data_IF_801900371357
#
_entry.id   IF_801900371357
#
_cell.length_a   1.000
_cell.length_b   1.000
_cell.length_c   1.000
_cell.angle_alpha   90.00
_cell.angle_beta   90.00
_cell.angle_gamma   90.00
#
_symmetry.space_group_name_H-M   'P 1'
#
loop_
_entity.id
_entity.type
_entity.pdbx_description
1 polymer ?
#
# COMPACT_ATOMS: atom_id res chain seq x y z
N UNK A 1 -10.24 17.43 -23.01
CA UNK A 1 -9.71 18.75 -22.65
C UNK A 1 -8.62 18.65 -21.84
N UNK A 2 -7.65 19.29 -22.02
CA UNK A 2 -6.63 19.08 -21.28
C UNK A 2 -6.28 19.71 -19.77
N UNK A 3 -5.59 18.65 -18.89
CA UNK A 3 -5.81 19.30 -17.20
C UNK A 3 -5.17 20.39 -16.90
N UNK A 4 -6.06 21.33 -16.41
CA UNK A 4 -5.80 22.68 -15.85
C UNK A 4 -3.93 22.65 -15.10
N UNK A 5 -3.22 23.14 -15.64
CA UNK A 5 -1.87 23.40 -15.13
C UNK A 5 -1.80 23.34 -13.46
N UNK A 6 -2.53 24.10 -12.86
CA UNK A 6 -2.68 24.15 -11.38
C UNK A 6 -3.70 23.04 -10.72
N UNK A 7 -4.19 22.29 -11.20
CA UNK A 7 -4.54 21.22 -10.78
C UNK A 7 -3.38 19.94 -10.98
N UNK A 8 -2.31 20.06 -12.31
CA UNK A 8 -1.70 19.16 -12.43
C UNK A 8 -0.11 19.44 -11.50
N UNK A 9 -0.03 20.46 -11.21
CA UNK A 9 1.21 20.94 -9.72
C UNK A 9 0.44 20.52 -9.21
N UNK A 10 -0.57 20.48 -8.12
CA UNK A 10 -1.39 19.92 -7.27
C UNK A 10 -1.27 18.14 -6.81
N UNK A 11 -1.68 17.56 -7.92
CA UNK A 11 -1.79 16.23 -7.90
C UNK A 11 0.07 16.20 -8.02
N UNK A 12 0.56 15.94 -9.01
CA UNK A 12 2.09 16.32 -9.07
C UNK A 12 2.61 15.83 -7.51
N UNK A 13 2.49 17.11 -6.51
CA UNK A 13 2.85 17.18 -5.06
C UNK A 13 1.89 16.09 -4.58
N UNK A 14 0.48 15.67 -4.80
CA UNK A 14 0.02 14.21 -4.26
C UNK A 14 0.71 13.46 -4.13
N UNK A 15 0.90 13.20 -5.46
CA UNK A 15 1.46 11.79 -6.44
C UNK A 15 3.00 11.02 -5.44
N UNK A 16 3.89 12.40 -5.51
CA UNK A 16 5.05 12.45 -5.12
C UNK A 16 5.11 11.40 -3.84
N UNK A 17 3.93 11.59 -3.02
CA UNK A 17 4.36 10.70 -1.95
C UNK A 17 3.26 9.51 -2.05
N UNK A 18 2.21 9.70 -3.03
CA UNK A 18 1.45 7.84 -3.00
C UNK A 18 1.83 7.27 -3.46
N UNK A 19 2.85 7.15 -4.68
CA UNK A 19 3.74 6.68 -5.46
C UNK A 19 4.90 5.56 -4.43
N UNK A 20 5.07 6.58 -3.48
CA UNK A 20 6.22 5.55 -2.46
C UNK A 20 5.27 4.44 -1.76
N UNK A 21 4.45 4.11 -1.59
CA UNK A 21 3.21 3.41 -1.01
C UNK A 21 2.57 2.71 -1.98
N UNK A 22 2.47 2.86 -3.19
CA UNK A 22 1.34 2.94 -3.74
C UNK A 22 1.67 0.87 -4.05
N UNK A 23 2.56 0.46 -4.22
CA UNK A 23 2.96 -1.00 -4.05
C UNK A 23 2.67 -1.83 -3.17
N UNK A 24 2.55 -1.01 -2.07
CA UNK A 24 1.76 -1.50 -0.50
C UNK A 24 0.30 -1.91 -0.62
N UNK A 25 -0.22 -0.85 -1.08
CA UNK A 25 -1.52 -1.21 -1.63
C UNK A 25 -2.07 -1.94 -2.60
N UNK A 26 -1.37 -1.98 -3.80
CA UNK A 26 -1.61 -2.83 -4.64
C UNK A 26 -1.05 -4.26 -3.81
N UNK A 27 -0.23 -4.73 -3.07
CA UNK A 27 0.24 -6.04 -2.91
C UNK A 27 -1.26 -6.46 -1.80
N UNK A 28 -1.29 -5.49 -0.79
CA UNK A 28 -2.87 -5.65 -0.29
C UNK A 28 -4.09 -5.98 -1.12
N UNK A 29 -4.70 -5.19 -2.06
CA UNK A 29 -5.57 -5.35 -2.71
C UNK A 29 -5.56 -6.31 -3.53
N UNK A 30 -4.47 -6.71 -4.00
CA UNK A 30 -4.92 -7.76 -5.48
C UNK A 30 -4.50 -8.77 -4.92
N UNK A 31 -3.23 -9.16 -4.48
CA UNK A 31 -2.18 -10.74 -3.80
C UNK A 31 -3.24 -10.79 -2.68
N UNK A 32 -3.67 -9.87 -1.63
CA UNK A 32 -3.79 -10.31 -0.23
C UNK A 32 -5.55 -9.94 -0.29
N UNK A 33 -6.19 -9.75 -1.64
CA UNK A 33 -7.80 -9.47 -1.68
C UNK A 33 -8.13 -8.78 -0.19
N UNK A 34 -7.21 -7.50 0.06
CA UNK A 34 -7.96 -6.96 1.24
C UNK A 34 -8.97 -6.14 1.72
N UNK A 35 -10.81 -6.66 1.79
CA UNK A 35 -11.97 -5.74 1.71
C UNK A 35 -12.02 -5.83 3.34
N UNK A 36 -12.11 -4.71 3.72
CA UNK A 36 -12.95 -4.04 4.85
C UNK A 36 -14.34 -3.45 4.82
N UNK A 37 -15.25 -4.30 5.45
CA UNK A 37 -16.70 -4.49 5.59
C UNK A 37 -17.04 -4.94 6.94
N UNK A 38 -15.94 -4.29 7.91
CA UNK A 38 -16.45 -4.89 9.94
C UNK A 38 -17.48 -3.24 10.60
N UNK A 39 -18.22 -3.82 11.17
CA UNK A 39 -19.21 -3.00 12.29
C UNK A 39 -17.72 -2.28 13.21
N UNK A 40 -17.99 -1.30 13.35
CA UNK A 40 -17.03 -0.87 14.41
C UNK A 40 -15.62 -0.36 13.96
N UNK A 41 -14.89 0.31 14.73
CA UNK A 41 -13.65 1.12 13.94
C UNK A 41 -12.38 -0.42 14.12
N UNK A 42 -12.82 -0.07 15.28
CA UNK A 42 -11.65 -1.02 16.32
C UNK A 42 -11.04 -2.48 15.62
N UNK A 43 -12.68 -3.09 14.86
CA UNK A 43 -12.13 -4.01 14.14
C UNK A 43 -11.91 -3.89 12.57
N UNK A 44 -12.08 -2.98 12.53
CA UNK A 44 -11.32 -2.37 11.13
C UNK A 44 -10.13 -1.79 10.98
N UNK A 45 -9.79 -1.15 12.26
CA UNK A 45 -8.13 -1.16 12.39
C UNK A 45 -7.26 -2.35 11.94
N UNK A 46 -7.87 -3.47 13.47
CA UNK A 46 -7.30 -4.81 13.41
C UNK A 46 -7.05 -5.55 12.02
N UNK A 47 -8.46 -5.61 11.81
CA UNK A 47 -8.03 -5.88 10.44
C UNK A 47 -6.97 -5.16 9.38
N UNK A 48 -7.05 -4.11 9.16
CA UNK A 48 -6.06 -3.09 8.26
C UNK A 48 -4.21 -3.64 9.00
N UNK A 49 -4.24 -3.78 10.54
CA UNK A 49 -2.99 -3.79 10.86
C UNK A 49 -2.57 -5.03 10.41
N UNK A 50 -3.13 -6.24 10.78
CA UNK A 50 -2.97 -7.38 11.05
C UNK A 50 -2.39 -7.71 9.43
N UNK A 51 -3.33 -6.86 8.21
CA UNK A 51 -3.06 -7.27 6.57
C UNK A 51 -1.85 -6.75 6.28
N UNK A 52 -1.24 -5.15 7.03
CA UNK A 52 0.07 -4.56 6.65
C UNK A 52 1.21 -5.19 7.30
N UNK A 53 1.06 -6.04 8.79
CA UNK A 53 2.05 -7.03 9.45
C UNK A 53 2.22 -8.21 7.95
N UNK A 54 0.98 -9.28 8.19
CA UNK A 54 1.37 -9.90 7.07
C UNK A 54 2.01 -9.62 5.87
N UNK A 55 1.80 -7.90 5.25
CA UNK A 55 2.73 -8.13 3.64
C UNK A 55 4.08 -7.25 4.17
N UNK A 56 4.18 -6.98 5.45
CA UNK A 56 5.85 -6.33 5.51
C UNK A 56 6.61 -7.39 6.13
N UNK A 57 6.23 -8.56 7.03
CA UNK A 57 6.83 -9.69 6.90
C UNK A 57 7.75 -10.78 5.68
N UNK A 58 5.75 -10.74 4.79
CA UNK A 58 6.44 -11.39 3.55
C UNK A 58 7.37 -10.57 2.52
N UNK A 59 7.29 -9.41 2.51
CA UNK A 59 8.29 -8.42 2.21
C UNK A 59 9.99 -8.25 2.69
N UNK A 60 9.87 -8.82 3.68
CA UNK A 60 10.98 -8.91 4.72
C UNK A 60 12.10 -9.93 3.93
N UNK A 61 11.21 -11.50 4.18
CA UNK A 61 11.78 -12.56 3.45
C UNK A 61 12.22 -12.65 2.19
N UNK A 62 11.10 -11.59 1.47
CA UNK A 62 11.69 -11.28 0.13
C UNK A 62 12.98 -10.63 0.02
N UNK A 63 12.93 -9.64 1.03
CA UNK A 63 14.59 -8.56 0.62
C UNK A 63 15.61 -9.60 0.96
N UNK A 64 14.92 -10.64 1.90
CA UNK A 64 16.41 -11.33 2.70
C UNK A 64 16.93 -12.45 1.68
N UNK A 65 15.90 -13.07 1.37
CA UNK A 65 16.15 -14.14 0.02
C UNK A 65 16.79 -13.50 -1.05
N UNK A 66 16.67 -12.31 -1.16
CA UNK A 66 17.30 -11.66 -2.66
C UNK A 66 19.08 -11.31 -1.98
N UNK A 67 19.31 -10.82 -1.08
CA UNK A 67 20.41 -10.30 0.13
C UNK A 67 21.26 -11.82 0.07
N UNK A 68 20.56 -12.87 0.65
CA UNK A 68 21.60 -13.91 0.43
C UNK A 68 22.54 -14.50 -1.01
N UNK A 69 23.88 -14.51 -0.63
CA UNK A 69 24.45 -15.66 -1.33
C UNK A 69 24.33 -16.98 -2.07
N UNK A 70 24.18 -17.23 -3.30
CA UNK A 70 23.65 -18.22 -4.38
C UNK A 70 24.32 -19.33 -3.56
#
# INVERSE_FOLDING_TARGET
KPMARHIAKANARKSMIRSKVEHVFAGLKDRMGLFVRTIGLDRATTKIGLANIAYNMRRLIWLDTRNAPA
#
